data_IF_958952589600
#
_entry.id   IF_958952589600
#
_cell.length_a   1.000
_cell.length_b   1.000
_cell.length_c   1.000
_cell.angle_alpha   90.00
_cell.angle_beta   90.00
_cell.angle_gamma   90.00
#
_symmetry.space_group_name_H-M   'P 1'
#
loop_
_entity.id
_entity.type
_entity.pdbx_description
1 polymer ?
#
# COMPACT_ATOMS: atom_id res chain seq x y z
N UNK A 1 12.61 6.37 -44.07
CA UNK A 1 11.29 6.86 -43.26
C UNK A 1 11.18 5.75 -42.54
N UNK A 2 11.42 5.64 -41.35
CA UNK A 2 10.99 6.15 -39.85
C UNK A 2 9.72 4.65 -39.82
N UNK A 3 10.31 4.14 -39.14
CA UNK A 3 9.01 3.74 -37.67
C UNK A 3 9.75 3.37 -36.58
N UNK A 4 10.04 3.57 -35.52
CA UNK A 4 10.46 3.26 -34.17
C UNK A 4 9.57 2.88 -33.50
N UNK A 5 9.66 1.59 -32.24
CA UNK A 5 9.57 0.39 -31.62
C UNK A 5 8.31 1.32 -30.89
N UNK A 6 6.93 0.90 -30.74
CA UNK A 6 6.54 0.94 -28.84
C UNK A 6 5.52 -0.42 -28.76
N UNK A 7 6.30 -0.91 -28.58
CA UNK A 7 5.95 -2.23 -27.56
C UNK A 7 5.14 -1.58 -26.37
N UNK A 8 3.34 -1.51 -26.82
CA UNK A 8 2.66 -1.30 -25.90
C UNK A 8 2.41 -2.62 -24.51
N UNK A 9 3.34 -2.98 -23.48
CA UNK A 9 3.23 -3.80 -22.30
C UNK A 9 2.48 -2.93 -21.39
N UNK A 10 0.65 -3.21 -22.16
CA UNK A 10 -0.22 -3.07 -20.97
C UNK A 10 -0.33 -4.33 -19.77
N UNK A 11 0.17 -3.68 -19.02
CA UNK A 11 0.49 -4.50 -17.59
C UNK A 11 -0.83 -4.12 -17.06
N UNK A 12 -1.85 -4.85 -17.05
CA UNK A 12 -2.98 -4.72 -16.50
C UNK A 12 -2.21 -5.21 -15.25
N UNK A 13 -2.16 -5.08 -14.01
CA UNK A 13 -2.45 -5.07 -12.41
C UNK A 13 -3.67 -5.13 -12.22
N UNK A 14 -4.03 -6.56 -11.77
CA UNK A 14 -5.19 -7.03 -11.38
C UNK A 14 -5.30 -6.11 -9.84
N UNK A 15 -5.44 -5.17 -9.53
CA UNK A 15 -5.96 -4.42 -8.23
C UNK A 15 -6.96 -5.25 -7.34
N UNK A 16 -6.07 -6.06 -6.70
CA UNK A 16 -6.87 -7.18 -5.39
C UNK A 16 -7.19 -6.46 -4.21
N UNK A 17 -8.28 -5.24 -4.72
CA UNK A 17 -8.99 -4.83 -3.70
C UNK A 17 -9.95 -6.01 -2.99
N UNK A 18 -9.00 -6.88 -1.84
CA UNK A 18 -9.98 -7.86 -1.06
C UNK A 18 -10.44 -6.94 0.42
N UNK A 19 -12.16 -6.55 0.38
CA UNK A 19 -12.27 -5.93 0.87
C UNK A 19 -12.97 -7.37 2.09
N UNK A 20 -12.27 -6.45 3.35
CA UNK A 20 -12.56 -7.48 4.55
C UNK A 20 -13.66 -7.25 5.04
N UNK A 21 -14.50 -7.74 5.00
CA UNK A 21 -16.25 -7.29 5.53
C UNK A 21 -16.06 -7.51 6.99
N UNK A 22 -15.87 -6.71 7.86
CA UNK A 22 -15.63 -6.52 9.19
C UNK A 22 -16.99 -6.13 9.32
N UNK A 23 -18.04 -6.71 9.64
CA UNK A 23 -19.37 -6.37 10.17
C UNK A 23 -19.34 -5.63 11.70
N UNK A 24 -19.17 -4.90 11.79
CA UNK A 24 -18.52 -4.28 13.45
C UNK A 24 -19.55 -2.96 13.71
N UNK A 25 -19.26 -2.30 14.71
CA UNK A 25 -20.71 -1.25 15.17
C UNK A 25 -20.43 -0.12 14.94
N UNK A 26 -21.04 0.72 14.58
CA UNK A 26 -21.11 2.27 14.03
C UNK A 26 -20.50 3.61 14.77
N UNK A 27 -20.10 3.12 15.90
CA UNK A 27 -19.95 4.32 17.02
C UNK A 27 -18.07 4.18 17.53
N UNK A 28 -17.51 2.96 16.52
CA UNK A 28 -16.00 3.09 17.35
C UNK A 28 -15.22 3.60 16.16
N UNK A 29 -14.42 4.35 16.95
CA UNK A 29 -13.37 4.85 15.96
C UNK A 29 -12.72 3.74 15.31
N UNK A 30 -12.33 3.83 14.06
CA UNK A 30 -11.93 2.49 13.28
C UNK A 30 -10.80 3.10 12.90
N UNK A 31 -9.46 1.97 13.35
CA UNK A 31 -7.69 1.76 12.93
C UNK A 31 -8.17 0.89 12.04
N UNK A 32 -7.44 1.36 10.82
CA UNK A 32 -7.00 0.04 9.71
C UNK A 32 -5.50 0.21 9.40
N UNK A 33 -4.42 -0.72 10.07
CA UNK A 33 -3.19 -0.79 9.94
C UNK A 33 -3.16 -1.06 8.58
N UNK A 34 -2.88 -0.49 7.36
CA UNK A 34 -2.52 -1.70 5.56
C UNK A 34 -1.68 -1.49 5.55
N UNK A 35 -0.26 -0.53 6.15
CA UNK A 35 0.72 -0.62 5.75
C UNK A 35 1.68 0.28 6.67
N UNK A 36 2.74 -0.03 7.16
CA UNK A 36 3.93 0.68 8.24
C UNK A 36 4.98 1.07 7.39
N UNK A 37 5.99 2.14 7.81
CA UNK A 37 7.47 1.96 7.43
C UNK A 37 8.10 1.61 8.37
N UNK A 38 8.96 0.57 8.35
CA UNK A 38 9.81 0.33 9.26
C UNK A 38 11.38 0.25 8.67
N UNK A 39 11.99 1.24 8.71
CA UNK A 39 13.50 1.52 8.21
C UNK A 39 12.85 2.19 7.08
N UNK A 40 13.77 1.56 6.22
CA UNK A 40 13.54 2.38 5.00
C UNK A 40 12.76 0.95 3.50
N UNK A 41 11.77 -0.11 4.30
CA UNK A 41 11.07 -0.84 4.30
C UNK A 41 9.53 -0.55 4.25
N UNK A 42 8.51 -0.43 3.38
CA UNK A 42 7.16 -0.79 3.62
C UNK A 42 7.02 -2.48 4.39
N UNK A 43 6.37 -2.09 5.22
CA UNK A 43 5.63 -3.80 6.18
C UNK A 43 4.01 -4.12 5.41
N UNK A 44 4.17 -5.05 5.74
CA UNK A 44 2.36 -5.67 5.77
C UNK A 44 2.55 -6.14 6.53
N UNK A 45 1.15 -6.95 6.31
CA UNK A 45 0.44 -8.07 7.55
C UNK A 45 -0.44 -8.92 6.83
N UNK A 46 -0.19 -10.36 6.89
CA UNK A 46 -0.99 -11.13 5.75
C UNK A 46 -2.57 -11.27 6.35
N UNK A 47 -3.36 -12.19 6.63
CA UNK A 47 -4.49 -12.70 6.67
C UNK A 47 -4.34 -13.53 8.13
N UNK A 48 -3.36 -13.85 8.48
CA UNK A 48 -2.82 -14.70 9.67
C UNK A 48 -2.15 -13.72 10.89
N UNK A 49 -1.89 -12.30 10.71
CA UNK A 49 -1.39 -11.45 11.37
C UNK A 49 0.07 -12.08 11.54
N UNK A 50 1.10 -12.28 10.63
CA UNK A 50 2.35 -12.43 9.99
C UNK A 50 3.03 -11.09 9.38
N UNK A 51 3.85 -10.78 10.04
CA UNK A 51 4.68 -9.60 9.20
C UNK A 51 5.41 -9.93 8.33
N UNK A 52 5.25 -9.19 7.13
CA UNK A 52 6.50 -9.31 5.86
C UNK A 52 6.92 -8.07 5.42
N UNK A 53 7.54 -7.87 4.76
CA UNK A 53 8.57 -6.90 3.82
C UNK A 53 7.85 -6.94 2.84
N UNK A 54 6.82 -6.20 2.13
CA UNK A 54 5.87 -5.27 1.21
C UNK A 54 6.90 -4.87 -0.16
N UNK A 55 7.99 -3.78 0.30
CA UNK A 55 8.94 -3.17 -0.84
C UNK A 55 9.93 -2.79 0.16
N UNK A 56 11.33 -2.85 -0.57
CA UNK A 56 12.24 -2.18 0.19
C UNK A 56 12.52 -1.06 -0.94
N UNK A 57 12.41 0.41 -0.01
CA UNK A 57 12.33 1.29 -1.05
C UNK A 57 13.80 1.82 -1.41
N UNK A 58 15.15 1.25 -0.70
CA UNK A 58 16.30 1.37 -1.21
C UNK A 58 16.63 0.90 -2.53
N UNK A 59 15.93 0.00 -2.99
CA UNK A 59 16.41 -0.44 -4.62
C UNK A 59 15.52 0.20 -5.29
N UNK A 60 14.65 1.05 -5.13
CA UNK A 60 14.10 1.71 -5.70
C UNK A 60 14.77 3.34 -5.95
N UNK A 61 15.72 3.35 -5.23
CA UNK A 61 16.53 5.50 -4.89
C UNK A 61 15.38 6.00 -4.11
N UNK A 62 13.57 5.16 -3.53
CA UNK A 62 13.33 6.26 -2.93
C UNK A 62 13.38 5.82 -1.08
N UNK A 63 12.52 6.74 -0.51
CA UNK A 63 12.21 6.46 1.05
C UNK A 63 10.70 6.34 1.26
N UNK A 64 10.55 5.01 2.06
CA UNK A 64 9.60 5.06 2.84
C UNK A 64 9.01 5.97 3.53
N UNK A 65 7.85 6.45 2.93
CA UNK A 65 6.70 7.20 3.36
C UNK A 65 5.72 6.81 3.89
N UNK A 66 5.24 7.25 5.39
CA UNK A 66 4.01 6.97 5.81
C UNK A 66 3.12 7.96 5.66
N UNK A 67 1.15 7.75 5.18
CA UNK A 67 0.48 8.54 5.04
C UNK A 67 -0.59 8.09 6.06
N UNK A 68 -1.29 9.25 6.71
CA UNK A 68 -2.76 8.85 7.41
C UNK A 68 -3.94 9.59 6.87
N UNK A 69 -4.66 9.00 6.30
CA UNK A 69 -6.53 9.35 5.90
C UNK A 69 -7.62 9.05 6.97
N UNK A 70 -7.68 9.95 7.04
CA UNK A 70 -9.02 10.04 7.83
C UNK A 70 -10.41 10.07 7.11
N UNK A 71 -11.12 9.46 7.48
CA UNK A 71 -12.60 9.34 6.07
C UNK A 71 -13.25 8.17 7.26
N UNK A 72 -14.91 9.10 6.44
CA UNK A 72 -16.15 8.10 7.30
C UNK A 72 -15.68 7.57 8.23
N UNK A 73 -15.63 8.42 9.71
CA UNK A 73 -14.91 7.73 10.64
C UNK A 73 -13.93 6.74 10.59
N UNK A 74 -12.85 6.57 9.96
CA UNK A 74 -11.88 5.34 9.64
C UNK A 74 -10.61 6.39 9.79
N UNK A 75 -10.21 5.66 10.75
CA UNK A 75 -8.45 6.15 10.20
C UNK A 75 -7.23 4.92 9.41
N UNK A 76 -6.93 5.37 8.48
CA UNK A 76 -6.44 4.51 7.54
C UNK A 76 -5.17 4.62 7.57
N UNK A 77 -3.91 3.82 7.85
CA UNK A 77 -2.55 4.23 8.17
C UNK A 77 -1.58 3.61 6.85
N UNK A 78 -1.34 3.98 6.15
CA UNK A 78 -0.58 3.47 4.99
C UNK A 78 0.67 3.53 4.76
N UNK A 79 1.72 3.22 4.52
CA UNK A 79 2.76 2.95 3.86
C UNK A 79 3.44 2.74 2.40
N UNK A 80 4.20 3.95 1.83
CA UNK A 80 4.35 3.42 0.73
C UNK A 80 5.81 4.27 0.23
N UNK A 81 6.47 3.48 -0.83
CA UNK A 81 7.90 4.46 -1.36
C UNK A 81 7.68 5.33 -2.33
N UNK A 82 8.25 6.58 -1.73
CA UNK A 82 8.17 7.77 -2.48
C UNK A 82 9.05 8.42 -2.78
N UNK A 83 9.64 9.34 -3.96
CA UNK A 83 10.64 9.65 -4.31
C UNK A 83 10.47 10.87 -3.18
N UNK A 84 12.27 11.42 -1.98
CA UNK A 84 12.46 12.33 -1.55
C UNK A 84 12.29 13.76 -1.68
#
# INVERSE_FOLDING_TARGET
MKTVFAVLMLVSGSAFASEVNYSRPQDELYIDFISWCDSNNVMGQDSQGQTYVKFNCSEYGQTCRQTVTHRHNRTLYFAACSDK
#
